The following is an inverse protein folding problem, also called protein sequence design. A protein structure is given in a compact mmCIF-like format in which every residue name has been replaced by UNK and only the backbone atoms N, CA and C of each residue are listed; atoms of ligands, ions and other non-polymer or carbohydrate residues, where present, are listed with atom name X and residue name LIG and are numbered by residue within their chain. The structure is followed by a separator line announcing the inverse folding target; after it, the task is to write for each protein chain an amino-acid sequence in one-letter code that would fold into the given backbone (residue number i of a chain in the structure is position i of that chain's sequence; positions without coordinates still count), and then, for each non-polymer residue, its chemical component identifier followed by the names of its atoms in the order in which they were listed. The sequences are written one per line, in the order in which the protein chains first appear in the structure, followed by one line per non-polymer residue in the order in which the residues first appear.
data_IF_724020606770
#
_entry.id   IF_724020606770
#
_cell.length_a   1.000
_cell.length_b   1.000
_cell.length_c   1.000
_cell.angle_alpha   90.00
_cell.angle_beta   90.00
_cell.angle_gamma   90.00
#
_symmetry.space_group_name_H-M   'P 1'
#
loop_
_entity.id
_entity.type
_entity.pdbx_description
1 polymer ?
#
# COMPACT_ATOMS: atom_id res chain seq x y z
N UNK A 1 -25.97 -0.70 -12.94
CA UNK A 1 -24.74 -1.34 -11.59
C UNK A 1 -25.10 -1.76 -10.79
N UNK A 2 -24.64 -3.12 -10.36
CA UNK A 2 -24.92 -2.80 -8.98
C UNK A 2 -23.42 -2.67 -7.94
N UNK A 3 -23.47 -2.38 -6.85
CA UNK A 3 -22.92 -2.07 -5.95
C UNK A 3 -21.96 -3.19 -5.44
N UNK A 4 -21.31 -3.53 -6.04
CA UNK A 4 -20.10 -4.14 -5.16
C UNK A 4 -19.22 -4.47 -3.95
N UNK A 5 -19.53 -3.16 -3.59
CA UNK A 5 -18.69 -2.54 -2.13
C UNK A 5 -19.49 -2.27 -1.03
N UNK A 6 -19.65 -2.80 -0.21
CA UNK A 6 -20.28 -2.71 1.09
C UNK A 6 -19.68 -2.42 2.91
N UNK A 7 -20.11 -1.97 3.21
CA UNK A 7 -19.77 -1.40 4.66
C UNK A 7 -19.23 -2.85 5.45
N UNK A 8 -18.58 -3.14 6.00
CA UNK A 8 -18.52 -3.75 7.31
C UNK A 8 -19.64 -3.61 8.31
N UNK A 9 -19.77 -4.67 9.39
CA UNK A 9 -20.62 -5.19 10.42
C UNK A 9 -20.76 -3.69 10.95
N UNK A 10 -21.45 -3.34 11.68
CA UNK A 10 -21.61 -2.30 12.91
C UNK A 10 -21.02 -2.30 13.92
N UNK A 11 -20.80 -4.11 14.76
CA UNK A 11 -20.04 -4.55 15.71
C UNK A 11 -18.59 -4.03 15.00
N UNK A 12 -17.99 -4.27 13.88
CA UNK A 12 -16.83 -4.39 13.11
C UNK A 12 -16.05 -3.18 13.39
N UNK A 13 -17.29 -1.80 13.00
CA UNK A 13 -17.27 -0.51 13.24
C UNK A 13 -17.16 0.15 14.54
N UNK A 14 -17.58 -0.51 15.53
CA UNK A 14 -17.65 -0.41 16.84
C UNK A 14 -16.49 -0.84 17.46
N UNK A 15 -15.55 -1.75 17.23
CA UNK A 15 -14.49 -2.20 17.82
C UNK A 15 -13.41 -1.55 17.16
N UNK A 16 -13.66 -1.32 16.14
CA UNK A 16 -12.38 -0.38 15.36
C UNK A 16 -12.14 0.92 16.07
N UNK A 17 -13.73 1.81 16.49
CA UNK A 17 -13.72 2.90 16.62
C UNK A 17 -13.34 2.80 18.44
N UNK A 18 -13.37 1.68 18.89
CA UNK A 18 -12.88 1.78 20.36
C UNK A 18 -11.97 1.62 20.39
N UNK A 19 -10.84 0.46 19.85
CA UNK A 19 -9.52 -0.02 20.03
C UNK A 19 -8.70 1.47 19.04
N UNK A 20 -9.23 2.36 18.81
CA UNK A 20 -8.51 3.19 18.14
C UNK A 20 -8.51 4.76 19.29
N UNK A 21 -9.37 5.17 20.06
CA UNK A 21 -10.18 5.12 20.78
C UNK A 21 -8.84 4.88 22.16
N UNK A 22 -8.73 4.30 22.82
CA UNK A 22 -8.45 3.41 23.35
C UNK A 22 -6.97 4.11 23.00
N UNK A 23 -6.16 3.68 22.00
CA UNK A 23 -4.84 3.61 21.40
C UNK A 23 -4.48 5.15 21.47
N UNK A 24 -5.48 6.58 20.84
CA UNK A 24 -5.52 7.44 20.87
C UNK A 24 -4.71 7.89 22.36
N UNK A 25 -5.62 7.71 23.40
CA UNK A 25 -5.67 7.88 24.82
C UNK A 25 -4.31 7.61 25.32
N UNK A 26 -3.71 6.27 25.14
CA UNK A 26 -2.47 5.73 25.49
C UNK A 26 -1.53 6.54 24.43
N UNK A 27 -1.57 7.08 23.28
CA UNK A 27 -0.01 8.00 22.26
C UNK A 27 -0.32 9.36 22.82
N UNK A 28 -1.75 9.93 23.08
CA UNK A 28 -2.00 11.15 24.32
C UNK A 28 -0.87 11.60 25.64
N UNK A 29 -1.18 10.11 26.08
CA UNK A 29 -0.81 10.01 27.94
C UNK A 29 1.20 9.51 27.50
N UNK A 30 1.09 8.84 26.51
CA UNK A 30 2.95 8.68 26.52
C UNK A 30 3.45 9.92 26.03
N UNK A 31 2.96 11.14 25.15
CA UNK A 31 3.68 12.05 24.75
C UNK A 31 3.68 13.35 25.67
N UNK A 32 2.41 13.18 26.62
CA UNK A 32 2.52 14.29 27.88
C UNK A 32 3.79 13.52 28.92
N UNK A 33 4.33 12.39 29.15
CA UNK A 33 5.12 11.83 29.51
C UNK A 33 6.71 12.14 29.12
N UNK A 34 6.38 11.53 27.66
CA UNK A 34 7.69 12.18 27.06
C UNK A 34 7.98 13.84 27.38
N UNK A 35 7.26 14.76 26.91
CA UNK A 35 7.39 15.84 27.37
C UNK A 35 7.33 16.50 28.04
N UNK A 36 7.80 15.61 29.47
CA UNK A 36 8.08 15.96 30.58
C UNK A 36 9.48 15.63 30.56
N UNK A 37 9.69 14.86 29.79
CA UNK A 37 11.37 14.31 30.52
C UNK A 37 12.34 14.76 29.44
N UNK A 38 11.52 15.23 27.86
CA UNK A 38 12.62 15.57 27.04
C UNK A 38 11.54 16.73 26.49
N UNK A 39 11.70 17.95 26.79
CA UNK A 39 10.56 19.23 26.28
C UNK A 39 11.77 19.27 24.62
N UNK A 40 13.21 19.60 24.55
CA UNK A 40 13.37 20.11 23.44
C UNK A 40 13.45 19.03 22.01
N UNK A 41 12.93 17.39 22.58
CA UNK A 41 12.83 16.83 21.15
C UNK A 41 11.96 16.56 20.03
N UNK A 42 10.70 18.15 19.93
CA UNK A 42 9.81 18.33 18.95
C UNK A 42 9.54 19.62 17.99
N UNK A 43 10.93 19.91 17.57
CA UNK A 43 11.38 21.35 16.83
C UNK A 43 12.40 20.92 16.04
N UNK A 44 12.23 20.15 14.97
CA UNK A 44 13.27 20.19 13.84
C UNK A 44 12.36 20.12 12.51
N UNK A 45 11.40 20.39 12.53
CA UNK A 45 10.60 20.61 10.61
C UNK A 45 11.83 21.55 10.02
N UNK A 46 12.02 21.18 8.96
CA UNK A 46 12.81 21.74 7.76
C UNK A 46 11.79 21.98 7.11
N UNK A 47 11.96 23.62 6.89
CA UNK A 47 10.40 24.42 5.70
C UNK A 47 11.41 24.13 3.99
N UNK A 48 10.43 23.67 3.51
CA UNK A 48 10.96 22.68 1.92
C UNK A 48 10.15 23.93 1.17
N UNK A 49 10.28 24.89 0.68
CA UNK A 49 9.66 25.73 -0.26
C UNK A 49 10.43 25.49 -1.79
N UNK A 50 11.48 25.17 -1.69
CA UNK A 50 11.82 25.09 -3.49
C UNK A 50 11.61 23.11 -3.57
N UNK A 51 11.13 23.17 -4.72
CA UNK A 51 11.03 21.55 -4.96
C UNK A 51 12.72 21.55 -5.86
N UNK A 52 12.94 20.25 -5.00
CA UNK A 52 14.71 19.25 -6.03
C UNK A 52 14.09 19.41 -7.44
N UNK A 53 15.24 19.34 -7.86
CA UNK A 53 15.31 19.14 -9.09
C UNK A 53 14.57 17.84 -10.04
N UNK A 54 14.80 16.83 -9.58
CA UNK A 54 14.49 15.85 -10.02
C UNK A 54 12.83 15.76 -10.39
N UNK A 55 12.31 16.86 -9.76
CA UNK A 55 10.27 16.87 -9.69
C UNK A 55 9.98 17.97 -11.21
N UNK A 56 11.44 18.45 -11.55
CA UNK A 56 11.10 19.75 -12.44
C UNK A 56 11.63 18.98 -13.62
N UNK A 57 11.95 18.08 -13.79
CA UNK A 57 12.82 16.89 -14.81
C UNK A 57 11.56 16.44 -15.92
N UNK A 58 11.43 17.18 -17.16
CA UNK A 58 10.24 16.39 -17.54
C UNK A 58 10.99 15.22 -18.85
N UNK A 59 12.09 14.93 -18.46
CA UNK A 59 12.72 13.59 -19.07
C UNK A 59 11.82 12.58 -18.89
N UNK A 60 11.22 12.37 -17.65
CA UNK A 60 10.24 11.70 -17.29
C UNK A 60 8.86 11.34 -17.94
N UNK A 61 8.49 12.97 -18.30
CA UNK A 61 7.27 13.15 -19.14
C UNK A 61 6.90 14.38 -18.93
N UNK A 62 5.40 14.58 -19.13
CA UNK A 62 4.97 15.85 -19.25
C UNK A 62 4.23 16.24 -17.86
N UNK A 63 4.63 17.04 -17.48
CA UNK A 63 3.35 17.82 -16.14
C UNK A 63 1.72 18.10 -16.63
N UNK A 64 0.62 17.52 -16.17
CA UNK A 64 -0.39 17.95 -16.45
C UNK A 64 -1.35 17.75 -15.60
N UNK A 65 -2.47 18.83 -15.95
CA UNK A 65 -3.43 19.03 -14.94
C UNK A 65 -4.75 18.61 -15.44
N UNK A 66 -5.69 18.01 -15.10
CA UNK A 66 -7.16 18.28 -14.80
C UNK A 66 -7.94 18.41 -14.21
N UNK A 67 -9.31 19.23 -14.40
CA UNK A 67 -10.13 19.78 -13.19
C UNK A 67 -11.66 19.11 -13.20
N UNK A 68 -11.90 17.94 -12.85
CA UNK A 68 -12.82 16.95 -12.82
C UNK A 68 -13.67 17.55 -11.70
N UNK A 69 -14.73 17.83 -12.04
CA UNK A 69 -16.15 18.19 -10.37
C UNK A 69 -15.62 18.56 -9.48
N UNK A 70 -14.36 19.64 -9.77
CA UNK A 70 -14.44 21.02 -8.83
C UNK A 70 -13.06 20.76 -8.20
N UNK A 71 -12.08 18.97 -8.64
CA UNK A 71 -10.67 18.79 -8.16
C UNK A 71 -10.11 18.77 -9.17
N UNK A 72 -9.02 19.48 -8.98
CA UNK A 72 -7.46 19.39 -10.04
C UNK A 72 -6.76 18.08 -9.56
N UNK A 73 -6.53 17.35 -10.43
CA UNK A 73 -5.64 16.55 -11.02
C UNK A 73 -4.16 16.86 -11.77
N UNK A 74 -3.06 16.50 -10.81
CA UNK A 74 -1.75 16.46 -11.28
C UNK A 74 -1.82 15.00 -11.71
N UNK A 75 -1.02 14.88 -13.02
CA UNK A 75 -0.59 13.92 -13.48
C UNK A 75 0.74 13.56 -14.55
N UNK A 76 1.53 12.81 -14.44
CA UNK A 76 2.84 13.11 -15.03
C UNK A 76 2.43 11.89 -16.67
N UNK A 77 2.59 12.55 -17.58
CA UNK A 77 2.17 11.81 -19.12
C UNK A 77 3.52 11.29 -19.81
N UNK A 78 3.74 10.70 -20.18
CA UNK A 78 4.65 9.94 -21.64
C UNK A 78 4.12 9.49 -22.78
N UNK A 79 4.90 9.40 -23.83
CA UNK A 79 4.28 8.51 -24.66
C UNK A 79 3.14 8.84 -25.71
N UNK A 80 2.65 8.49 -26.61
CA UNK A 80 1.70 9.00 -27.71
C UNK A 80 0.14 8.38 -27.42
N UNK A 81 -0.97 9.58 -27.35
CA UNK A 81 -2.07 9.32 -27.54
C UNK A 81 -2.96 8.30 -27.95
N UNK A 82 -1.69 7.96 -29.12
CA UNK A 82 -2.44 6.67 -29.96
C UNK A 82 -2.36 5.28 -29.48
N UNK A 83 -1.18 5.34 -28.34
CA UNK A 83 -0.30 3.92 -27.80
C UNK A 83 -1.91 3.67 -26.66
N UNK A 84 -1.81 2.57 -26.48
CA UNK A 84 -3.17 1.38 -25.54
C UNK A 84 -2.58 2.92 -24.15
N UNK A 85 -3.31 3.25 -22.72
CA UNK A 85 -3.22 3.51 -21.75
C UNK A 85 -2.66 2.60 -20.86
N UNK A 86 -1.54 3.20 -20.39
CA UNK A 86 -1.38 2.54 -18.92
C UNK A 86 -1.47 3.64 -17.41
N UNK A 87 -2.47 3.24 -16.67
CA UNK A 87 -2.73 4.46 -15.79
C UNK A 87 -1.51 3.35 -14.39
N UNK A 88 -0.64 4.59 -14.06
CA UNK A 88 -0.24 3.79 -12.55
C UNK A 88 -0.79 4.80 -11.52
N UNK A 89 -0.91 3.90 -10.71
CA UNK A 89 -1.15 4.27 -8.92
C UNK A 89 -0.41 4.08 -7.58
N UNK A 90 -0.01 5.02 -7.69
CA UNK A 90 1.15 4.95 -6.15
C UNK A 90 -0.06 4.39 -4.79
N UNK A 91 1.50 4.05 -4.06
CA UNK A 91 0.93 3.45 -2.64
C UNK A 91 0.86 4.92 -2.02
N UNK A 92 1.24 4.70 -0.68
CA UNK A 92 1.08 5.44 1.05
C UNK A 92 2.73 5.17 1.16
N UNK A 93 3.36 6.34 1.59
CA UNK A 93 3.65 7.88 1.59
C UNK A 93 4.70 7.35 -0.03
N UNK A 94 3.64 7.56 -1.11
CA UNK A 94 4.35 7.96 -2.20
C UNK A 94 3.90 8.68 -3.33
N UNK A 95 4.20 8.50 -4.71
CA UNK A 95 3.05 9.89 -5.34
C UNK A 95 3.93 9.47 -6.89
N UNK A 96 3.50 10.34 -7.81
CA UNK A 96 3.52 10.26 -9.18
C UNK A 96 5.18 9.85 -9.61
N UNK A 97 6.30 10.21 -8.57
CA UNK A 97 7.88 9.75 -8.53
C UNK A 97 7.66 8.31 -8.39
N UNK A 98 7.01 7.59 -8.20
CA UNK A 98 7.64 6.40 -7.59
C UNK A 98 7.51 5.38 -8.56
N UNK A 99 7.39 5.50 -9.84
CA UNK A 99 6.66 5.28 -11.04
C UNK A 99 8.28 5.72 -11.81
N UNK A 100 9.25 6.38 -11.23
CA UNK A 100 10.22 6.70 -12.62
C UNK A 100 10.96 6.04 -12.78
N UNK A 101 11.35 4.48 -12.50
CA UNK A 101 11.81 3.56 -13.60
C UNK A 101 11.46 2.61 -14.43
N UNK A 102 9.71 3.01 -14.30
CA UNK A 102 8.49 2.42 -15.02
C UNK A 102 8.08 3.04 -16.29
N UNK A 103 8.14 4.49 -15.80
CA UNK A 103 7.95 5.12 -17.69
C UNK A 103 8.48 5.12 -18.16
N UNK A 104 10.01 4.99 -18.40
CA UNK A 104 10.85 5.49 -19.87
C UNK A 104 11.08 4.01 -20.02
N UNK A 105 10.56 2.77 -19.56
CA UNK A 105 10.19 1.56 -20.04
C UNK A 105 9.13 1.67 -20.67
N UNK A 106 8.06 2.03 -20.34
CA UNK A 106 6.80 1.75 -20.89
C UNK A 106 6.53 2.58 -22.06
N UNK A 107 6.91 3.73 -21.66
CA UNK A 107 6.59 4.97 -23.03
C UNK A 107 6.98 4.57 -24.09
N UNK A 108 7.54 3.75 -24.25
CA UNK A 108 8.06 3.20 -26.41
C UNK A 108 6.89 2.37 -26.93
N UNK A 109 6.04 1.89 -26.16
CA UNK A 109 5.22 1.20 -26.19
C UNK A 109 3.72 1.52 -26.01
N UNK A 110 3.35 2.25 -24.51
CA UNK A 110 2.18 2.75 -23.94
C UNK A 110 2.50 4.55 -23.95
N UNK A 111 0.92 4.64 -24.11
CA UNK A 111 0.52 6.12 -23.38
C UNK A 111 0.46 5.90 -22.26
N UNK A 112 1.32 6.54 -21.21
CA UNK A 112 1.68 6.19 -19.75
C UNK A 112 1.53 7.18 -18.86
N UNK A 113 0.47 6.81 -17.97
CA UNK A 113 0.35 8.11 -17.20
C UNK A 113 0.47 7.96 -15.73
N UNK A 114 1.28 8.81 -14.69
CA UNK A 114 1.28 8.33 -13.79
C UNK A 114 0.30 9.55 -12.93
N UNK A 115 -0.58 9.20 -12.23
CA UNK A 115 -1.56 10.01 -11.35
C UNK A 115 -1.24 10.24 -9.71
N UNK A 116 -1.09 11.31 -9.43
CA UNK A 116 -1.49 11.78 -7.91
C UNK A 116 -2.48 11.94 -8.01
N UNK A 117 -2.96 11.45 -6.60
CA UNK A 117 -4.17 11.03 -6.61
C UNK A 117 -4.38 12.36 -5.72
N UNK A 118 -5.60 12.45 -5.63
CA UNK A 118 -6.50 13.43 -4.73
C UNK A 118 -5.79 13.42 -3.44
N UNK A 119 -5.39 14.41 -3.09
CA UNK A 119 -4.37 14.67 -1.57
C UNK A 119 -2.90 14.40 -1.74
N UNK A 120 -2.75 14.17 -2.48
CA UNK A 120 -1.08 13.47 -3.20
C UNK A 120 -0.05 14.73 -3.69
N UNK A 121 0.52 14.25 -3.77
CA UNK A 121 1.73 15.18 -4.87
C UNK A 121 1.00 17.11 -5.49
N UNK A 122 0.71 17.06 -6.65
CA UNK A 122 -0.07 18.71 -6.66
C UNK A 122 -1.07 18.14 -6.71
N UNK A 123 -1.73 17.27 -6.99
CA UNK A 123 -3.27 16.99 -7.36
C UNK A 123 -3.66 18.03 -5.98
N UNK A 124 -5.27 18.48 -5.93
CA UNK A 124 -5.93 19.07 -4.94
C UNK A 124 -6.18 18.20 -3.08
N UNK A 125 -5.89 18.91 -2.32
CA UNK A 125 -6.26 18.41 -0.90
C UNK A 125 -7.19 18.74 -0.23
N UNK A 126 -8.41 18.18 -0.41
CA UNK A 126 -9.39 18.83 0.42
C UNK A 126 -9.04 17.86 1.56
N UNK A 127 -9.63 18.83 2.39
CA UNK A 127 -9.09 18.40 4.18
C UNK A 127 -10.09 17.85 4.45
N UNK A 128 -11.32 17.86 4.16
CA UNK A 128 -12.24 16.82 4.84
C UNK A 128 -12.77 15.46 4.45
N UNK A 129 -12.74 14.76 5.25
CA UNK A 129 -13.12 13.24 4.74
C UNK A 129 -13.83 12.73 4.21
N UNK A 130 -14.93 13.91 3.68
CA UNK A 130 -16.00 13.04 2.72
C UNK A 130 -15.53 13.21 1.46
N UNK A 131 -14.69 13.95 1.55
CA UNK A 131 -14.34 13.94 0.05
C UNK A 131 -13.20 12.73 -0.56
N UNK A 132 -12.82 11.69 0.32
CA UNK A 132 -12.12 10.45 0.11
C UNK A 132 -12.98 9.18 0.91
N UNK A 133 -14.24 9.23 0.75
CA UNK A 133 -15.15 8.32 0.46
C UNK A 133 -15.16 7.21 -0.93
N UNK A 134 -14.91 6.46 -0.23
CA UNK A 134 -14.31 5.23 -1.95
C UNK A 134 -14.74 5.34 -3.53
N UNK A 135 -16.35 5.56 -2.65
CA UNK A 135 -17.27 5.41 -4.42
C UNK A 135 -16.67 6.76 -5.07
N UNK A 136 -16.50 7.89 -4.69
CA UNK A 136 -16.53 8.99 -5.05
C UNK A 136 -14.80 8.79 -5.72
N UNK A 137 -13.63 8.49 -4.82
CA UNK A 137 -12.82 8.25 -5.33
C UNK A 137 -12.58 7.33 -6.73
N UNK A 138 -13.34 6.16 -6.50
CA UNK A 138 -13.73 5.47 -8.14
C UNK A 138 -14.30 6.39 -9.10
N UNK A 139 -15.23 7.16 -8.58
CA UNK A 139 -15.94 7.83 -9.84
C UNK A 139 -14.94 9.12 -10.38
N UNK A 140 -14.03 9.68 -9.78
CA UNK A 140 -13.14 9.86 -10.03
C UNK A 140 -11.99 10.06 -11.00
N UNK A 141 -11.60 8.73 -10.51
CA UNK A 141 -10.57 7.75 -11.44
C UNK A 141 -11.32 7.37 -12.79
N UNK A 142 -12.60 7.12 -12.78
CA UNK A 142 -13.74 6.87 -13.82
C UNK A 142 -13.26 7.89 -14.87
N UNK A 143 -13.97 8.85 -14.26
CA UNK A 143 -13.88 10.10 -15.13
C UNK A 143 -12.68 10.83 -15.38
N UNK A 144 -11.50 10.26 -14.91
CA UNK A 144 -10.38 10.89 -15.20
C UNK A 144 -9.58 9.91 -16.34
N UNK A 145 -10.44 8.42 -16.15
CA UNK A 145 -9.56 7.57 -17.86
C UNK A 145 -10.55 8.05 -18.55
N UNK A 146 -11.52 8.79 -18.86
CA UNK A 146 -12.29 9.04 -19.70
C UNK A 146 -12.01 10.51 -20.08
N UNK A 147 -11.53 11.57 -19.35
CA UNK A 147 -11.25 12.52 -19.74
C UNK A 147 -10.24 12.72 -20.75
N UNK A 148 -9.55 11.04 -20.54
CA UNK A 148 -7.90 11.29 -21.61
C UNK A 148 -8.55 10.74 -22.87
N UNK A 149 -9.72 10.19 -22.84
CA UNK A 149 -9.94 9.77 -24.49
C UNK A 149 -10.51 8.27 -24.96
N UNK A 150 -10.02 7.51 -23.35
CA UNK A 150 -10.16 6.15 -23.63
C UNK A 150 -11.24 5.58 -23.37
N UNK A 151 -11.27 4.29 -23.61
CA UNK A 151 -12.88 3.60 -23.26
C UNK A 151 -12.24 2.41 -22.22
N UNK A 152 -10.99 1.86 -22.36
CA UNK A 152 -10.52 1.13 -21.13
C UNK A 152 -8.70 1.52 -20.89
N UNK A 153 -8.23 0.62 -19.80
CA UNK A 153 -6.65 0.81 -19.88
C UNK A 153 -6.38 -0.38 -18.95
N UNK A 154 -4.69 -0.28 -19.15
CA UNK A 154 -3.81 -1.31 -18.06
C UNK A 154 -3.95 -0.36 -16.56
N UNK A 155 -4.59 -1.09 -16.22
CA UNK A 155 -3.87 0.02 -14.78
C UNK A 155 -2.93 -1.11 -13.82
N UNK A 156 -1.89 0.02 -13.04
CA UNK A 156 -0.69 -0.66 -12.17
C UNK A 156 -0.72 -0.20 -11.30
N UNK A 157 -0.71 -0.54 -9.99
CA UNK A 157 -1.27 -0.11 -8.55
C UNK A 157 -0.19 -0.41 -7.25
N UNK A 158 0.45 0.00 -6.63
CA UNK A 158 1.00 -0.02 -5.25
C UNK A 158 0.37 0.03 -3.94
N UNK A 159 0.87 -0.95 -3.27
CA UNK A 159 0.13 -0.49 -1.80
C UNK A 159 -1.29 0.14 -2.32
N UNK A 160 -1.54 1.03 -1.62
CA UNK A 160 -2.81 2.16 -1.68
C UNK A 160 -3.60 2.22 -3.05
N UNK A 161 -2.46 2.16 -4.20
CA UNK A 161 -3.06 2.57 -5.16
C UNK A 161 -3.65 1.20 -5.73
N UNK A 162 -2.82 -0.33 -5.54
CA UNK A 162 -3.44 -1.19 -5.57
C UNK A 162 -5.05 -1.63 -5.24
N UNK A 163 -4.89 -1.10 -3.72
CA UNK A 163 -6.06 -1.00 -3.31
C UNK A 163 -7.38 -0.68 -3.36
N UNK A 164 -6.95 0.70 -3.93
CA UNK A 164 -7.85 1.51 -4.86
C UNK A 164 -8.31 0.65 -5.58
N UNK A 165 -7.56 0.04 -6.77
CA UNK A 165 -7.58 -0.36 -7.77
C UNK A 165 -8.53 -1.96 -7.49
N UNK A 166 -8.02 -2.55 -6.67
CA UNK A 166 -8.99 -3.45 -6.45
C UNK A 166 -10.82 -3.51 -6.16
N UNK A 167 -10.95 -2.37 -5.68
CA UNK A 167 -12.63 -1.95 -5.17
C UNK A 167 -12.80 -1.31 -6.97
N UNK A 168 -11.65 -0.60 -7.83
CA UNK A 168 -12.37 0.33 -8.90
C UNK A 168 -12.33 -1.05 -10.16
N UNK A 169 -11.73 -2.23 -9.99
CA UNK A 169 -12.19 -3.32 -11.30
C UNK A 169 -13.34 -4.25 -10.78
N UNK A 170 -13.69 -4.08 -9.72
CA UNK A 170 -14.95 -4.79 -9.19
C UNK A 170 -16.13 -3.76 -9.93
N UNK A 171 -16.15 -2.56 -8.99
CA UNK A 171 -16.67 -1.73 -9.80
C UNK A 171 -17.44 -1.09 -11.41
N UNK A 172 -16.19 -1.30 -11.98
CA UNK A 172 -15.65 -1.08 -13.49
C UNK A 172 -14.95 -1.57 -14.11
N UNK A 173 -15.33 -3.14 -14.11
CA UNK A 173 -14.23 -3.79 -14.84
C UNK A 173 -14.30 -3.58 -16.65
N UNK A 174 -15.34 -3.06 -17.14
CA UNK A 174 -15.05 -2.79 -18.57
C UNK A 174 -13.98 -2.09 -18.82
N UNK A 175 -13.35 -1.48 -18.22
CA UNK A 175 -12.52 -0.05 -18.48
C UNK A 175 -11.06 -1.04 -18.05
N UNK A 176 -11.04 -2.42 -17.63
CA UNK A 176 -9.34 -2.71 -16.66
C UNK A 176 -9.57 -3.84 -17.49
N UNK A 177 -8.38 -3.78 -18.77
CA UNK A 177 -8.22 -4.87 -19.18
C UNK A 177 -7.37 -5.99 -18.58
N UNK A 178 -6.24 -5.39 -17.90
CA UNK A 178 -5.10 -5.86 -17.15
C UNK A 178 -5.25 -5.35 -15.81
N UNK A 179 -4.95 -5.48 -14.69
CA UNK A 179 -4.52 -5.08 -13.48
C UNK A 179 -2.98 -5.63 -12.80
N UNK A 180 -2.02 -4.67 -13.04
CA UNK A 180 -1.05 -5.55 -12.28
C UNK A 180 -1.08 -4.77 -10.58
N UNK A 181 -0.66 -5.74 -9.95
CA UNK A 181 -1.46 -5.44 -8.20
C UNK A 181 0.47 -5.62 -7.88
N UNK A 182 1.03 -4.54 -6.55
CA UNK A 182 1.93 -4.16 -6.32
C UNK A 182 2.00 -4.01 -4.87
N UNK A 183 1.98 -5.60 -3.72
CA UNK A 183 2.31 -5.54 -2.64
C UNK A 183 1.25 -5.31 -2.05
N UNK A 184 -0.17 -5.67 -2.81
CA UNK A 184 -1.05 -5.64 -2.14
C UNK A 184 -2.25 -6.88 -2.34
N UNK A 185 -2.74 -7.74 -1.35
CA UNK A 185 -3.59 -8.61 -1.87
C UNK A 185 -4.98 -7.99 -1.87
N UNK A 186 -6.19 -9.01 -1.81
CA UNK A 186 -7.76 -8.34 -2.16
C UNK A 186 -8.07 -7.56 -0.96
N UNK A 187 -9.07 -6.64 -1.08
CA UNK A 187 -9.18 -5.94 0.28
C UNK A 187 -10.06 -6.58 1.25
N UNK A 188 -10.78 -8.18 0.64
CA UNK A 188 -11.43 -9.02 1.89
C UNK A 188 -10.42 -10.27 2.70
N UNK A 189 -9.02 -10.04 2.04
CA UNK A 189 -8.14 -10.57 2.69
C UNK A 189 -7.14 -9.58 3.49
N UNK A 190 -6.67 -8.76 2.83
CA UNK A 190 -6.03 -7.21 3.69
C UNK A 190 -6.19 -7.12 4.68
N UNK A 191 -7.95 -6.85 4.88
CA UNK A 191 -8.28 -6.45 6.26
C UNK A 191 -8.17 -7.55 7.11
N UNK A 192 -8.41 -8.68 6.82
CA UNK A 192 -8.42 -9.83 7.99
C UNK A 192 -7.13 -10.30 7.62
N UNK A 193 -6.02 -10.29 7.36
CA UNK A 193 -4.59 -10.77 7.70
C UNK A 193 -3.99 -9.18 8.69
N UNK A 194 -4.34 -8.53 8.64
CA UNK A 194 -4.09 -7.45 9.58
C UNK A 194 -4.27 -7.51 10.85
N UNK A 195 -4.64 -8.67 11.39
CA UNK A 195 -5.13 -9.08 12.44
C UNK A 195 -3.44 -9.52 13.23
N UNK A 196 -2.80 -10.08 12.40
CA UNK A 196 -1.53 -10.86 13.09
C UNK A 196 -0.39 -10.05 12.92
N UNK A 197 0.48 -8.60 12.13
CA UNK A 197 0.76 -7.94 12.26
C UNK A 197 0.87 -6.80 12.93
N UNK A 198 1.64 -6.72 14.06
CA UNK A 198 1.84 -5.83 15.79
C UNK A 198 1.32 -4.44 14.72
N UNK A 199 2.53 -3.57 13.70
CA UNK A 199 2.62 -2.37 13.77
C UNK A 199 1.78 -1.84 12.74
N UNK A 200 1.26 -2.53 11.47
CA UNK A 200 0.35 -1.94 10.52
C UNK A 200 -1.30 -2.15 11.24
N UNK A 201 -1.48 -2.88 12.53
CA UNK A 201 -2.58 -2.81 12.89
C UNK A 201 -2.33 -1.62 14.00
N UNK A 202 -1.66 -1.41 14.20
CA UNK A 202 -1.44 -0.07 14.93
C UNK A 202 -1.24 0.90 14.68
N UNK A 203 -0.62 1.29 13.86
CA UNK A 203 -0.20 2.29 12.73
C UNK A 203 -2.25 2.56 11.78
N UNK A 204 -3.15 1.37 11.67
CA UNK A 204 -4.29 1.63 11.25
C UNK A 204 -5.30 1.86 12.22
N UNK A 205 -5.21 1.45 13.84
CA UNK A 205 -5.80 2.34 14.84
C UNK A 205 -5.51 3.93 15.02
N UNK A 206 -4.27 4.38 14.80
CA UNK A 206 -3.51 5.34 15.30
C UNK A 206 -4.26 6.47 13.68
N UNK A 207 -4.11 5.80 12.92
CA UNK A 207 -4.65 6.80 11.27
C UNK A 207 -6.18 7.40 12.02
N UNK A 208 -6.99 6.27 12.42
CA UNK A 208 -8.41 6.65 12.83
C UNK A 208 -8.66 7.61 13.90
N UNK A 209 -7.43 8.60 14.58
CA UNK A 209 -7.53 9.54 15.77
C UNK A 209 -7.57 10.61 14.64
N UNK A 210 -8.41 11.57 15.26
CA UNK A 210 -8.49 12.95 14.42
C UNK A 210 -7.10 13.30 14.97
N UNK A 211 -6.28 14.15 13.95
CA UNK A 211 -5.46 15.84 13.85
C UNK A 211 -3.94 14.79 14.12
N UNK A 212 -4.01 13.89 15.07
CA UNK A 212 -2.65 13.35 15.99
C UNK A 212 -1.57 12.79 15.01
N UNK A 213 -2.28 11.74 13.78
CA UNK A 213 -1.69 10.77 13.10
C UNK A 213 -0.12 12.17 11.85
N UNK A 214 -1.34 13.21 11.44
CA UNK A 214 -0.72 14.02 10.61
C UNK A 214 0.49 14.80 11.06
N UNK A 215 0.05 15.12 12.58
CA UNK A 215 1.09 15.73 13.75
C UNK A 215 2.71 15.09 13.73
N UNK A 216 1.76 13.35 13.65
CA UNK A 216 3.27 12.94 14.37
C UNK A 216 4.50 12.24 12.76
N UNK A 217 3.42 12.23 11.68
CA UNK A 217 4.12 11.97 10.47
C UNK A 217 5.44 13.53 10.12
N UNK A 218 5.05 14.75 10.46
CA UNK A 218 5.80 15.63 10.17
C UNK A 218 6.83 16.15 11.50
N UNK A 219 7.02 15.00 12.89
CA UNK A 219 7.97 14.80 13.39
C UNK A 219 9.14 14.71 13.21
N UNK A 220 10.51 15.16 13.74
CA UNK A 220 11.82 14.69 13.45
C UNK A 220 12.48 14.74 11.90
N UNK A 221 11.69 16.18 11.61
CA UNK A 221 11.98 16.26 9.81
C UNK A 221 11.93 15.37 9.18
N UNK A 222 10.03 14.74 9.21
CA UNK A 222 9.37 13.89 8.57
C UNK A 222 10.24 12.56 8.45
N UNK A 223 11.00 12.21 9.57
CA UNK A 223 11.44 10.42 9.46
C UNK A 223 10.54 9.42 9.28
N UNK A 224 9.68 9.28 8.98
CA UNK A 224 8.41 8.39 8.91
C UNK A 224 8.92 8.21 7.63
N UNK A 225 9.33 9.19 6.40
CA UNK A 225 9.98 8.87 4.74
C UNK A 225 11.08 8.67 4.52
N UNK A 226 11.59 8.24 5.46
CA UNK A 226 13.15 7.88 5.97
C UNK A 226 12.97 6.10 6.12
N UNK A 227 12.34 5.74 6.67
CA UNK A 227 11.69 4.81 7.32
C UNK A 227 10.98 3.77 6.30
N UNK A 228 10.18 4.73 5.07
CA UNK A 228 9.46 3.80 3.97
C UNK A 228 10.28 3.48 2.91
N UNK A 229 10.81 4.90 2.83
CA UNK A 229 11.83 4.83 1.39
C UNK A 229 13.53 4.89 2.31
N UNK A 230 13.59 3.19 3.01
CA UNK A 230 15.24 2.99 3.70
C UNK A 230 16.18 2.72 2.26
N UNK A 231 15.47 1.91 1.55
CA UNK A 231 16.02 1.41 -0.11
C UNK A 231 16.69 2.87 -0.89
N UNK A 232 16.67 4.24 -0.54
CA UNK A 232 17.17 5.10 -0.50
C UNK A 232 18.09 5.76 0.08
N UNK A 233 19.34 6.11 0.05
CA UNK A 233 20.21 6.68 0.48
C UNK A 233 19.95 8.12 1.14
N UNK A 234 21.00 8.70 2.22
CA UNK A 234 20.19 9.75 2.98
C UNK A 234 20.65 11.06 2.43
N UNK A 235 20.96 10.82 1.20
CA UNK A 235 21.78 11.60 0.32
C UNK A 235 21.35 11.78 -1.14
N UNK A 236 20.14 10.97 -1.35
CA UNK A 236 19.18 10.67 -2.53
C UNK A 236 18.69 11.93 -2.74
N UNK A 237 18.49 12.47 -3.88
CA UNK A 237 17.33 13.02 -4.53
C UNK A 237 16.13 13.18 -4.40
N UNK A 238 15.85 11.86 -4.98
CA UNK A 238 14.46 11.44 -4.42
C UNK A 238 13.62 11.17 -3.45
N UNK A 239 14.76 10.96 -2.16
CA UNK A 239 14.44 10.87 -0.77
C UNK A 239 13.99 12.55 -0.08
N UNK A 240 14.99 13.25 -0.74
CA UNK A 240 14.58 14.93 -0.68
C UNK A 240 13.17 14.85 -1.04
N UNK A 241 12.77 15.03 -2.22
CA UNK A 241 11.67 14.72 -2.89
C UNK A 241 10.29 14.59 -2.30
N UNK A 242 10.59 13.18 -1.72
CA UNK A 242 9.18 12.59 -1.05
C UNK A 242 9.85 13.23 0.43
N UNK A 243 10.40 13.76 0.75
CA UNK A 243 10.34 14.82 2.11
C UNK A 243 9.92 16.33 1.59
N UNK A 244 9.95 16.41 0.29
CA UNK A 244 9.42 17.79 0.23
C UNK A 244 7.59 17.46 -0.15
N UNK A 245 7.62 16.13 -0.95
CA UNK A 245 6.01 16.63 -1.35
C UNK A 245 5.42 15.97 -0.10
N UNK A 246 5.61 15.40 1.14
CA UNK A 246 4.91 14.93 2.41
C UNK A 246 5.55 16.15 3.75
N UNK A 247 6.01 17.30 3.76
CA UNK A 247 6.48 18.17 4.43
C UNK A 247 5.45 19.40 5.06
N UNK A 248 4.37 19.25 4.71
CA UNK A 248 3.53 19.98 5.24
C UNK A 248 2.19 18.85 5.62
N UNK A 249 1.35 19.26 6.87
CA UNK A 249 0.31 19.06 7.37
C UNK A 249 -0.82 18.33 6.42
N UNK A 250 -1.24 19.11 5.69
CA UNK A 250 -2.11 19.60 4.43
C UNK A 250 -1.37 17.87 3.50
N UNK A 251 -0.42 17.39 3.18
CA UNK A 251 0.17 16.44 2.28
C UNK A 251 -0.38 15.12 3.19
N UNK A 252 -0.53 15.15 4.49
CA UNK A 252 -0.91 13.46 5.26
C UNK A 252 -2.35 13.54 5.36
N UNK A 253 -2.86 14.29 5.56
CA UNK A 253 -4.22 14.59 5.95
C UNK A 253 -5.43 14.00 4.87
N UNK A 254 -4.81 14.36 3.53
CA UNK A 254 -5.73 13.33 2.06
C UNK A 254 -5.40 12.07 1.97
N UNK A 255 -3.92 11.89 2.35
CA UNK A 255 -3.71 10.09 2.20
C UNK A 255 -4.42 9.55 3.60
N UNK A 256 -4.33 10.21 4.88
CA UNK A 256 -4.76 9.02 5.89
C UNK A 256 -6.36 9.23 5.93
N UNK A 257 -7.22 9.83 4.86
CA UNK A 257 -8.39 9.72 4.59
C UNK A 257 -9.13 8.85 3.84
N UNK A 258 -7.82 8.44 2.89
CA UNK A 258 -8.08 7.42 2.52
C UNK A 258 -8.83 5.69 3.16
N UNK A 259 -7.38 5.90 4.48
CA UNK A 259 -7.38 4.61 5.48
C UNK A 259 -8.96 4.62 6.28
N UNK A 260 -8.67 6.04 6.33
CA UNK A 260 -9.96 6.14 7.39
C UNK A 260 -11.63 6.01 6.64
N UNK A 261 -11.55 5.60 5.19
CA UNK A 261 -13.02 5.13 4.84
C UNK A 261 -13.20 3.63 4.27
N UNK A 262 -11.55 3.50 3.90
CA UNK A 262 -11.46 2.04 3.04
C UNK A 262 -11.51 1.16 4.14
N UNK A 263 -10.94 1.05 5.28
CA UNK A 263 -10.52 0.10 6.39
C UNK A 263 -12.42 -0.40 6.66
N UNK A 264 -13.55 0.55 6.45
CA UNK A 264 -14.85 0.26 6.63
C UNK A 264 -15.48 -0.26 5.76
N UNK A 265 -14.59 -0.62 3.96
CA UNK A 265 -15.05 -1.27 3.15
C UNK A 265 -14.81 -2.45 2.85
N UNK A 266 -15.55 -3.25 2.15
CA UNK A 266 -15.02 -5.13 1.69
C UNK A 266 -16.17 -4.86 0.40
N UNK A 267 -15.44 -5.85 -0.16
CA UNK A 267 -16.38 -6.39 -2.09
C UNK A 267 -17.42 -7.35 -0.85
N UNK A 268 -18.60 -7.43 -1.59
CA UNK A 268 -19.44 -8.38 -1.44
C UNK A 268 -19.33 -9.49 -1.70
N UNK A 269 -19.54 -10.71 -1.26
CA UNK A 269 -18.75 -11.90 -1.34
C UNK A 269 -19.69 -12.79 -2.25
N UNK A 270 -20.69 -12.26 -2.69
CA UNK A 270 -21.59 -12.23 -3.58
C UNK A 270 -20.91 -11.75 -5.14
N UNK A 271 -20.09 -10.73 -5.26
CA UNK A 271 -19.68 -10.25 -6.62
C UNK A 271 -19.09 -11.47 -7.18
N UNK A 272 -19.04 -11.13 -8.54
CA UNK A 272 -18.76 -12.24 -9.33
C UNK A 272 -16.95 -12.17 -9.37
N UNK A 273 -16.21 -13.34 -9.45
CA UNK A 273 -15.04 -12.86 -9.59
C UNK A 273 -14.46 -12.48 -10.85
N UNK A 274 -13.41 -11.13 -10.65
CA UNK A 274 -12.42 -10.39 -11.75
C UNK A 274 -12.09 -11.51 -12.68
N UNK A 275 -12.42 -11.42 -13.75
CA UNK A 275 -12.49 -11.88 -15.36
C UNK A 275 -10.99 -11.26 -15.81
N UNK A 276 -10.69 -9.78 -15.68
CA UNK A 276 -9.79 -9.69 -16.13
C UNK A 276 -8.35 -9.90 -15.59
N UNK A 277 -7.19 -10.39 -16.25
CA UNK A 277 -5.86 -11.21 -16.11
C UNK A 277 -5.57 -9.42 -14.90
N UNK A 278 -5.02 -10.62 -13.41
CA UNK A 278 -4.34 -9.79 -12.43
C UNK A 278 -3.01 -10.61 -12.46
N UNK A 279 -2.18 -9.98 -12.57
CA UNK A 279 -0.60 -10.42 -12.03
C UNK A 279 -0.44 -9.54 -10.77
N UNK A 280 -0.27 -10.21 -9.66
CA UNK A 280 0.36 -9.87 -8.03
C UNK A 280 2.14 -10.18 -8.49
N UNK A 281 2.51 -9.01 -7.97
CA UNK A 281 4.27 -9.01 -8.11
C UNK A 281 4.26 -8.34 -6.18
N UNK A 282 4.99 -9.41 -5.41
CA UNK A 282 5.63 -8.78 -4.52
C UNK A 282 7.24 -9.34 -3.88
N UNK A 283 7.86 -8.31 -3.29
CA UNK A 283 9.09 -8.49 -2.77
C UNK A 283 9.10 -9.96 -1.91
N UNK A 284 9.77 -10.44 -1.79
CA UNK A 284 10.66 -11.60 -0.84
C UNK A 284 10.57 -11.24 0.73
N UNK A 285 10.81 -9.87 0.63
CA UNK A 285 11.33 -9.55 2.04
C UNK A 285 10.62 -8.20 2.65
N UNK A 286 8.72 -8.55 2.33
CA UNK A 286 7.89 -7.40 2.39
C UNK A 286 7.65 -7.97 3.52
N UNK A 287 8.07 -7.38 4.74
CA UNK A 287 7.30 -7.43 6.50
C UNK A 287 6.09 -6.61 6.49
N UNK A 288 5.19 -5.80 5.43
CA UNK A 288 4.24 -5.28 5.50
C UNK A 288 2.78 -6.13 5.35
N UNK A 289 3.31 -7.66 3.93
CA UNK A 289 2.08 -8.04 3.57
C UNK A 289 2.66 -9.77 3.18
N UNK A 290 2.21 -10.24 3.90
CA UNK A 290 2.48 -11.69 3.72
C UNK A 290 2.30 -12.59 2.61
N UNK A 291 2.90 -13.25 2.09
CA UNK A 291 2.73 -14.33 0.63
C UNK A 291 1.42 -15.28 0.87
N UNK A 292 0.91 -15.64 2.12
CA UNK A 292 -0.15 -16.15 2.19
C UNK A 292 -1.47 -15.48 1.98
N UNK A 293 -1.69 -14.15 2.34
CA UNK A 293 -2.58 -13.51 1.71
C UNK A 293 -2.31 -13.10 0.80
N UNK A 294 -1.35 -12.89 -0.17
CA UNK A 294 -1.20 -13.01 -1.96
C UNK A 294 -1.99 -14.07 -2.12
N UNK A 295 -1.46 -15.15 -2.06
CA UNK A 295 -1.89 -16.79 -2.69
C UNK A 295 -3.58 -16.55 -2.04
N UNK A 296 -4.18 -16.19 -1.01
CA UNK A 296 -5.79 -16.55 -0.73
C UNK A 296 -6.23 -15.40 -1.70
N UNK A 297 -5.57 -14.46 -2.39
CA UNK A 297 -6.07 -13.24 -3.27
C UNK A 297 -6.60 -13.91 -4.38
N UNK A 298 -6.21 -14.69 -5.17
CA UNK A 298 -6.23 -15.54 -6.06
C UNK A 298 -7.81 -16.05 -6.24
N UNK A 299 -8.24 -16.47 -5.27
CA UNK A 299 -9.98 -17.01 -4.85
C UNK A 299 -10.97 -16.04 -5.25
N UNK A 300 -10.47 -14.94 -5.62
CA UNK A 300 -11.15 -13.76 -6.39
C UNK A 300 -10.97 -13.28 -7.57
N UNK A 301 -9.85 -14.37 -8.43
CA UNK A 301 -9.77 -14.33 -9.84
C UNK A 301 -9.93 -14.90 -11.00
N UNK A 302 -10.07 -14.90 -11.85
CA UNK A 302 -10.46 -15.94 -12.95
C UNK A 302 -9.00 -16.65 -13.18
N UNK A 303 -8.01 -15.14 -13.59
CA UNK A 303 -7.07 -15.67 -14.24
C UNK A 303 -6.00 -14.72 -13.20
N UNK A 304 -5.25 -15.38 -12.24
CA UNK A 304 -4.36 -14.85 -11.44
C UNK A 304 -2.96 -15.32 -11.66
N UNK A 305 -2.28 -14.56 -11.58
CA UNK A 305 -0.53 -14.61 -12.08
C UNK A 305 0.15 -14.13 -10.25
N UNK A 306 0.97 -15.00 -9.48
CA UNK A 306 1.86 -14.19 -8.40
C UNK A 306 3.07 -14.49 -9.39
N UNK A 307 3.83 -13.49 -8.74
CA UNK A 307 6.09 -13.17 -9.37
C UNK A 307 6.23 -12.68 -7.72
N UNK A 308 7.31 -12.97 -7.79
CA UNK A 308 8.11 -12.80 -6.11
C UNK A 308 9.52 -12.28 -6.50
N UNK A 309 9.69 -10.77 -6.51
CA UNK A 309 11.01 -10.24 -6.84
C UNK A 309 11.50 -10.63 -5.69
N UNK A 310 12.94 -11.67 -5.57
CA UNK A 310 14.12 -11.58 -4.73
C UNK A 310 15.11 -10.16 -4.16
N UNK A 311 15.08 -10.51 -3.26
CA UNK A 311 16.27 -9.32 -1.95
C UNK A 311 15.23 -7.78 -2.59
N UNK A 312 13.30 -8.06 -2.18
CA UNK A 312 13.14 -6.66 -2.67
C UNK A 312 11.70 -6.38 -0.92
N UNK A 313 11.86 -5.56 -1.05
CA UNK A 313 10.65 -5.34 0.55
C UNK A 313 9.38 -5.16 -0.49
N UNK A 314 8.66 -3.71 0.18
CA UNK A 314 7.67 -3.56 -0.02
C UNK A 314 7.40 -2.58 -1.90
N UNK A 315 8.32 -1.72 -1.38
CA UNK A 315 8.80 -0.99 -2.74
C UNK A 315 9.20 -1.62 -3.84
N UNK A 316 8.89 -3.16 -4.56
CA UNK A 316 9.76 -3.91 -5.44
C UNK A 316 9.72 -3.29 -6.82
N UNK A 317 9.10 -2.18 -7.12
CA UNK A 317 9.36 -1.70 -8.14
C UNK A 317 10.24 -0.89 -8.14
N UNK A 318 10.73 -0.49 -7.09
CA UNK A 318 11.72 0.58 -6.62
C UNK A 318 13.20 0.12 -6.44
N UNK A 319 12.82 -0.92 -5.38
CA UNK A 319 14.28 -1.46 -4.91
C UNK A 319 15.01 -2.44 -5.68
N UNK A 320 14.02 -3.48 -6.68
CA UNK A 320 14.70 -4.09 -7.81
C UNK A 320 13.80 -3.76 -8.88
N UNK A 321 14.37 -2.56 -9.60
CA UNK A 321 13.75 -2.32 -10.89
C UNK A 321 13.74 -2.80 -12.18
N UNK A 322 14.89 -3.46 -12.43
CA UNK A 322 15.24 -4.26 -13.72
C UNK A 322 14.56 -5.69 -13.73
N UNK A 323 14.57 -6.14 -12.18
CA UNK A 323 13.46 -7.75 -12.54
C UNK A 323 12.55 -7.38 -12.49
N UNK A 324 11.17 -6.16 -12.10
CA UNK A 324 10.05 -5.89 -11.88
C UNK A 324 9.66 -5.18 -13.34
N UNK A 325 10.39 -4.61 -13.94
CA UNK A 325 10.48 -4.36 -15.56
C UNK A 325 10.05 -5.26 -16.42
N UNK A 326 11.16 -6.44 -16.44
CA UNK A 326 11.13 -7.73 -17.09
C UNK A 326 9.70 -8.26 -17.09
N UNK A 327 9.18 -8.33 -15.60
CA UNK A 327 8.40 -9.03 -15.39
C UNK A 327 6.94 -8.34 -15.91
N UNK A 328 6.91 -6.81 -15.49
CA UNK A 328 6.13 -6.54 -16.69
C UNK A 328 5.75 -6.73 -17.83
N UNK A 329 6.75 -5.91 -18.58
CA UNK A 329 6.84 -6.47 -20.16
C UNK A 329 6.65 -7.59 -20.42
N UNK A 330 6.87 -8.46 -19.86
CA UNK A 330 6.66 -9.93 -20.49
C UNK A 330 5.33 -10.28 -20.27
N UNK A 331 4.49 -9.83 -19.36
CA UNK A 331 3.02 -9.81 -19.37
C UNK A 331 2.08 -8.90 -20.02
N UNK A 332 3.04 -7.66 -20.08
CA UNK A 332 2.18 -6.51 -20.82
C UNK A 332 2.06 -7.19 -22.40
N UNK A 333 3.39 -7.79 -22.88
CA UNK A 333 3.04 -8.67 -24.49
C UNK A 333 2.51 -9.89 -24.59
N UNK A 334 2.56 -10.48 -23.22
CA UNK A 334 1.66 -11.92 -23.40
C UNK A 334 0.61 -12.31 -24.09
N UNK A 335 0.31 -12.26 -25.38
CA UNK A 335 -0.96 -12.27 -26.07
C UNK A 335 -1.59 -13.53 -25.46
N UNK A 336 -2.64 -13.93 -25.72
CA UNK A 336 -4.37 -14.82 -25.28
C UNK A 336 -3.72 -16.08 -25.66
N UNK A 337 -2.63 -16.61 -25.02
CA UNK A 337 -2.54 -18.20 -25.09
C UNK A 337 -3.37 -18.84 -24.09
N UNK A 338 -4.42 -18.97 -23.97
CA UNK A 338 -4.91 -19.89 -22.63
C UNK A 338 -4.55 -21.41 -23.50
N UNK A 339 -3.59 -21.87 -23.29
CA UNK A 339 -3.78 -23.43 -23.29
C UNK A 339 -4.73 -23.71 -21.94
N UNK A 340 -5.22 -24.91 -21.80
CA UNK A 340 -6.34 -25.10 -20.78
C UNK A 340 -5.40 -26.19 -20.08
N UNK A 341 -4.00 -26.50 -20.29
CA UNK A 341 -2.81 -27.19 -19.91
C UNK A 341 -2.40 -26.15 -18.59
N UNK A 342 -2.10 -24.93 -18.34
CA UNK A 342 -1.55 -23.74 -17.39
C UNK A 342 -2.13 -23.73 -16.72
N UNK A 343 -3.53 -23.97 -16.72
CA UNK A 343 -4.94 -23.41 -15.87
C UNK A 343 -4.76 -25.23 -14.37
N UNK A 344 -4.25 -25.96 -14.69
CA UNK A 344 -3.99 -27.40 -14.42
C UNK A 344 -2.48 -27.48 -13.68
N UNK A 345 -1.14 -26.57 -14.37
CA UNK A 345 -0.18 -26.39 -13.55
C UNK A 345 -0.25 -25.46 -13.02
N UNK A 346 -1.07 -24.34 -12.76
CA UNK A 346 -1.11 -23.15 -12.08
C UNK A 346 -1.42 -23.56 -10.65
N UNK A 347 -3.15 -24.24 -10.67
CA UNK A 347 -3.50 -25.05 -9.35
C UNK A 347 -2.56 -26.03 -8.56
N UNK A 348 -1.59 -26.78 -9.40
CA UNK A 348 -1.04 -28.01 -8.68
C UNK A 348 0.14 -26.99 -7.67
N UNK A 349 0.77 -26.38 -8.30
CA UNK A 349 2.02 -25.43 -7.97
C UNK A 349 1.55 -24.73 -6.81
N UNK A 350 0.32 -23.72 -6.71
CA UNK A 350 -0.32 -23.07 -5.85
C UNK A 350 -0.67 -24.36 -4.68
N UNK A 351 -1.13 -25.44 -4.79
CA UNK A 351 -1.26 -26.74 -3.67
C UNK A 351 0.15 -26.88 -3.30
N UNK A 352 0.77 -27.15 -3.85
CA UNK A 352 2.22 -27.40 -3.72
C UNK A 352 3.17 -25.72 -2.75
N UNK A 353 2.67 -24.78 -2.60
CA UNK A 353 3.25 -23.46 -2.17
C UNK A 353 2.46 -23.27 -1.43
N UNK A 354 0.92 -23.49 -0.68
CA UNK A 354 0.44 -24.07 0.10
C UNK A 354 0.68 -24.89 1.40
N UNK A 355 1.27 -26.31 0.73
CA UNK A 355 1.48 -27.20 1.72
C UNK A 355 2.78 -26.78 1.96
N UNK A 356 3.85 -26.10 1.54
CA UNK A 356 5.03 -26.03 1.84
C UNK A 356 4.93 -24.59 3.07
N UNK A 357 4.18 -23.74 2.60
CA UNK A 357 4.04 -22.41 3.59
C UNK A 357 3.16 -22.97 4.52
N UNK A 358 2.17 -23.96 5.04
CA UNK A 358 1.36 -24.58 6.32
C UNK A 358 2.84 -25.68 6.47
N UNK A 359 3.44 -26.35 6.58
CA UNK A 359 4.66 -27.06 7.03
C UNK A 359 5.41 -26.02 7.37
N UNK A 360 6.04 -25.38 7.18
CA UNK A 360 6.82 -23.73 7.12
C UNK A 360 6.53 -23.54 8.33
N UNK A 361 4.63 -23.01 8.70
CA UNK A 361 3.85 -22.76 10.20
C UNK A 361 4.09 -23.68 10.88
N UNK A 362 3.67 -24.74 10.53
CA UNK A 362 3.88 -26.09 11.61
C UNK A 362 5.11 -26.02 12.46
N UNK A 363 6.30 -25.84 11.69
CA UNK A 363 7.36 -26.41 11.94
C UNK A 363 8.08 -24.60 12.57
N UNK A 364 7.30 -23.54 12.22
CA UNK A 364 7.74 -22.85 13.58
C UNK A 364 7.02 -22.61 14.33
N UNK A 365 5.47 -23.08 14.46
CA UNK A 365 4.63 -23.45 15.57
C UNK A 365 5.26 -24.27 16.43
N UNK A 366 5.81 -24.85 16.18
CA UNK A 366 6.62 -26.37 16.56
C UNK A 366 7.70 -25.90 17.44
N UNK A 367 8.26 -25.14 16.90
CA UNK A 367 9.39 -24.55 17.47
C UNK A 367 9.43 -23.31 18.54
N UNK A 368 8.41 -22.76 18.34
CA UNK A 368 7.99 -21.59 19.30
C UNK A 368 7.45 -22.13 20.62
N UNK A 369 6.60 -23.59 20.50
CA UNK A 369 5.70 -24.06 21.54
C UNK A 369 7.21 -24.76 22.26
N UNK A 370 8.06 -25.49 21.33
CA UNK A 370 9.29 -25.69 22.26
C UNK A 370 10.50 -25.18 22.79
N UNK A 371 10.53 -23.78 22.34
CA UNK A 371 10.76 -22.86 23.07
C UNK A 371 10.66 -22.33 24.16
N UNK A 372 8.90 -21.99 24.12
CA UNK A 372 7.90 -21.68 25.23
C UNK A 372 8.10 -22.90 26.12
N UNK A 373 8.02 -24.27 25.97
CA UNK A 373 7.97 -25.01 26.96
C UNK A 373 9.14 -25.13 27.84
N UNK A 374 10.41 -24.77 27.19
CA UNK A 374 12.11 -24.68 27.71
C UNK A 374 11.82 -23.75 28.37
N UNK A 375 11.48 -22.38 28.43
CA UNK A 375 11.30 -21.62 29.02
C UNK A 375 10.22 -21.16 29.87
N UNK A 376 9.14 -22.17 29.79
CA UNK A 376 8.61 -22.26 31.37
C UNK A 376 9.10 -23.29 32.33
N UNK A 377 9.53 -24.41 31.62
CA UNK A 377 10.87 -24.99 32.83
C UNK A 377 11.88 -24.24 33.53
N UNK A 378 12.43 -23.60 32.64
CA UNK A 378 13.86 -22.77 33.41
C UNK A 378 12.95 -21.70 34.69
N UNK A 379 12.08 -21.35 34.25
CA UNK A 379 11.45 -20.45 34.84
C UNK A 379 10.80 -20.82 36.14
N UNK A 380 9.91 -22.12 36.11
CA UNK A 380 9.82 -23.00 37.29
C UNK A 380 10.78 -23.53 37.95
N UNK A 381 12.17 -23.42 37.86
CA UNK A 381 13.25 -24.08 38.63
C UNK A 381 14.51 -22.68 39.05
N UNK A 382 13.78 -21.98 39.12
CA UNK A 382 14.65 -20.63 39.76
C UNK A 382 13.99 -20.74 41.23
N UNK A 383 15.29 -20.05 41.77
CA UNK A 383 14.67 -19.96 43.08
C UNK A 383 13.94 -18.41 43.37
N UNK A 384 13.10 -18.38 43.61
CA UNK A 384 11.85 -16.89 43.96
C UNK A 384 12.47 -15.49 44.47
N UNK A 385 14.15 -15.46 44.16
CA UNK A 385 14.51 -14.24 44.28
C UNK A 385 15.38 -13.34 42.91
N UNK A 386 15.19 -14.38 41.72
CA UNK A 386 15.59 -13.76 40.75
C UNK A 386 14.68 -13.63 39.55
N UNK A 387 13.25 -13.80 40.04
CA UNK A 387 12.23 -14.17 39.17
C UNK A 387 11.75 -12.25 38.63
N UNK A 388 12.17 -11.43 39.57
CA UNK A 388 11.96 -10.28 39.67
C UNK A 388 13.07 -9.27 38.58
N UNK A 389 14.44 -9.54 38.27
CA UNK A 389 14.97 -9.13 38.03
C UNK A 389 15.11 -9.27 36.11
N UNK A 390 14.88 -10.15 35.53
CA UNK A 390 14.58 -11.00 34.33
C UNK A 390 13.46 -9.98 33.46
N UNK A 391 12.38 -9.61 34.35
CA UNK A 391 11.44 -9.09 33.61
C UNK A 391 11.84 -7.76 33.35
N UNK A 392 12.39 -6.79 33.92
CA UNK A 392 12.78 -5.41 33.81
C UNK A 392 13.78 -5.16 32.92
N UNK A 393 14.60 -6.47 31.96
CA UNK A 393 15.91 -6.45 31.23
C UNK A 393 15.56 -6.05 30.02
N UNK A 394 14.01 -6.94 29.80
CA UNK A 394 13.81 -7.00 28.33
C UNK A 394 12.61 -6.00 27.79
N UNK A 395 12.69 -5.12 28.45
CA UNK A 395 11.54 -3.65 27.74
C UNK A 395 12.07 -2.80 27.28
N UNK A 396 13.31 -2.94 26.95
CA UNK A 396 14.24 -2.04 26.45
C UNK A 396 15.25 -2.16 25.42
N UNK A 397 14.15 -2.29 24.32
CA UNK A 397 14.89 -2.52 23.30
C UNK A 397 14.06 -2.42 21.79
#
# INVERSE_FOLDING_TARGET
MAICIQSISVIDTLKIHVFSFLFGVWVIVKRFSMRIWDPKRLHNLQIRDTPPSCLLDSSLGQHNYVKLKGVKFHYVEAGTNTQPLVLLLHGFPDFWLGWRYQIPILKEHFRVVSLDFKGFGDSDKPLWRKHYKIFKILEEIKDFIRSLGVTDCIIIGHDLGALVGWYFIYQYPNLVKKFFVISCPHPNIYWGSLKNTSNTYQWLNFVQVPYLPEIDALKENVKIINQYHSHLSANDVYLEAYKYSFSRKEDWTGPINYYRDLRFRKIKNESKNITSTVILVIGDKDEMISLESIVKSSEYCEKFHIKIIENAGHFPHQENPRNFNGILLKYMFQKREISRKAERSGKRLMKRILGAVNNTVKIGNTVFDNIQKKTTDVVSNLPTRLSLNYMQSNIVE
#
